data_IF_322769041415
#
_entry.id   IF_322769041415
#
_cell.length_a   1.000
_cell.length_b   1.000
_cell.length_c   1.000
_cell.angle_alpha   90.00
_cell.angle_beta   90.00
_cell.angle_gamma   90.00
#
_symmetry.space_group_name_H-M   'P 1'
#
loop_
_entity.id
_entity.type
_entity.pdbx_description
1 polymer ?
#
# COMPACT_ATOMS: atom_id res chain seq x y z
N UNK A 1 13.07 -28.82 -0.89
CA UNK A 1 12.61 -27.48 -0.94
C UNK A 1 12.22 -26.89 -2.09
N UNK A 2 10.84 -26.45 -1.66
CA UNK A 2 10.29 -25.35 -3.32
C UNK A 2 10.88 -24.06 -3.12
N UNK A 3 11.45 -23.40 -4.22
CA UNK A 3 11.76 -22.12 -4.23
C UNK A 3 10.63 -21.56 -5.29
N UNK A 4 10.02 -20.37 -4.79
CA UNK A 4 9.38 -19.54 -5.71
C UNK A 4 9.83 -18.33 -6.07
N UNK A 5 10.40 -18.22 -7.70
CA UNK A 5 11.28 -16.90 -7.83
C UNK A 5 10.23 -15.93 -8.83
N UNK A 6 10.01 -15.37 -8.33
CA UNK A 6 8.94 -14.53 -9.01
C UNK A 6 9.58 -13.21 -10.37
N UNK A 7 9.09 -13.93 -11.77
CA UNK A 7 9.49 -13.03 -12.79
C UNK A 7 8.47 -12.60 -13.57
N UNK A 8 9.04 -11.86 -14.72
CA UNK A 8 8.16 -11.66 -15.72
C UNK A 8 7.39 -12.25 -16.06
N UNK A 9 8.23 -13.60 -16.47
CA UNK A 9 7.78 -15.01 -17.09
C UNK A 9 6.71 -15.75 -16.20
N UNK A 10 7.35 -15.70 -14.82
CA UNK A 10 6.80 -17.07 -14.05
C UNK A 10 6.28 -15.54 -12.59
N UNK A 11 4.76 -15.39 -13.07
CA UNK A 11 3.83 -14.05 -12.37
C UNK A 11 3.74 -14.79 -10.43
N UNK A 12 3.53 -14.09 -9.92
CA UNK A 12 3.08 -14.56 -8.61
C UNK A 12 1.52 -15.34 -8.62
N UNK A 13 1.68 -16.09 -8.67
CA UNK A 13 -0.08 -16.46 -8.39
C UNK A 13 -0.73 -16.25 -7.48
N UNK A 14 -2.52 -15.91 -7.87
CA UNK A 14 -2.74 -14.94 -6.99
C UNK A 14 -2.95 -15.58 -5.82
N UNK A 15 -3.09 -17.04 -5.85
CA UNK A 15 -3.17 -17.59 -4.31
C UNK A 15 -2.36 -17.59 -3.44
N UNK A 16 -0.93 -16.85 -3.88
CA UNK A 16 0.18 -16.59 -2.58
C UNK A 16 -0.32 -15.36 -1.65
N UNK A 17 -1.00 -14.39 -2.54
CA UNK A 17 -2.22 -12.91 -1.96
C UNK A 17 -2.65 -13.73 -1.16
N UNK A 18 -3.37 -14.53 -1.24
CA UNK A 18 -4.53 -14.95 0.08
C UNK A 18 -3.74 -15.78 1.10
N UNK A 19 -2.90 -16.91 0.91
CA UNK A 19 -1.17 -16.79 2.20
C UNK A 19 -0.90 -16.06 2.51
N UNK A 20 -0.18 -14.98 1.87
CA UNK A 20 -0.14 -13.79 2.43
C UNK A 20 -0.88 -13.16 3.92
N UNK A 21 -2.30 -12.68 3.11
CA UNK A 21 -3.00 -12.32 4.16
C UNK A 21 -3.61 -13.51 4.92
N UNK A 22 -3.25 -14.54 5.18
CA UNK A 22 -3.92 -15.59 6.10
C UNK A 22 -2.50 -15.54 7.35
N UNK A 23 -1.53 -15.54 6.72
CA UNK A 23 -0.02 -15.46 7.45
C UNK A 23 0.02 -13.93 8.64
N UNK A 24 -0.45 -13.22 8.28
CA UNK A 24 -0.77 -11.68 8.49
C UNK A 24 0.51 -11.22 9.16
N UNK A 25 1.45 -11.03 8.51
CA UNK A 25 2.87 -10.65 8.60
C UNK A 25 2.81 -9.16 8.49
N UNK A 26 1.76 -8.38 8.28
CA UNK A 26 1.69 -6.82 7.91
C UNK A 26 0.44 -6.57 8.91
N UNK A 27 0.66 -5.07 9.05
CA UNK A 27 -0.40 -4.06 9.72
C UNK A 27 -1.86 -4.70 8.37
N UNK A 28 -3.20 -4.71 9.65
CA UNK A 28 -4.45 -4.56 8.87
C UNK A 28 -5.04 -3.64 10.03
N UNK A 29 -5.79 -2.75 8.67
CA UNK A 29 -6.49 -1.76 8.77
C UNK A 29 -8.21 -2.12 8.47
N UNK A 30 -8.94 -1.16 8.98
CA UNK A 30 -10.74 -1.09 7.91
C UNK A 30 -10.52 -0.45 6.92
N UNK A 31 -11.63 -0.44 6.11
CA UNK A 31 -11.60 0.91 5.08
C UNK A 31 -12.51 1.61 5.65
N UNK A 32 -12.39 1.49 7.09
CA UNK A 32 -13.72 2.73 7.69
C UNK A 32 -13.07 4.39 7.23
N UNK A 33 -14.01 5.22 6.97
CA UNK A 33 -13.47 6.43 6.56
C UNK A 33 -12.23 7.35 6.74
N UNK A 34 -11.42 7.94 6.49
CA UNK A 34 -10.28 8.17 6.79
C UNK A 34 -9.09 7.33 7.41
N UNK A 35 -9.25 5.96 7.64
CA UNK A 35 -8.67 5.05 8.31
C UNK A 35 -7.53 4.82 7.39
N UNK A 36 -7.56 4.97 5.68
CA UNK A 36 -5.99 4.63 5.46
C UNK A 36 -5.58 5.53 5.34
N UNK A 37 -6.03 6.82 5.00
CA UNK A 37 -5.79 8.45 5.12
C UNK A 37 -4.64 8.46 6.53
N UNK A 38 -5.52 8.05 7.65
CA UNK A 38 -4.55 8.04 8.61
C UNK A 38 -3.76 7.43 9.54
N UNK A 39 -3.77 5.87 8.72
CA UNK A 39 -2.89 5.31 8.65
C UNK A 39 -1.52 5.11 7.86
N UNK A 40 -1.34 5.86 6.69
CA UNK A 40 -0.38 6.24 5.86
C UNK A 40 0.23 7.32 6.60
N UNK A 41 -0.58 8.25 7.25
CA UNK A 41 0.04 9.57 7.73
C UNK A 41 0.78 9.81 8.80
N UNK A 42 0.65 8.69 9.99
CA UNK A 42 1.00 8.47 11.36
C UNK A 42 1.73 7.01 11.44
N UNK A 43 1.51 6.31 11.00
CA UNK A 43 2.10 4.62 10.31
C UNK A 43 3.69 5.12 9.52
N UNK A 44 3.41 5.71 8.39
CA UNK A 44 4.34 6.06 8.00
C UNK A 44 5.82 6.70 7.83
N UNK A 45 7.06 6.12 7.48
CA UNK A 45 7.96 6.62 7.41
C UNK A 45 8.54 8.17 7.04
N UNK A 46 7.21 9.23 7.37
CA UNK A 46 7.00 10.33 6.66
C UNK A 46 7.83 11.16 6.92
N UNK A 47 8.46 12.17 5.68
CA UNK A 47 9.45 13.28 6.60
C UNK A 47 8.11 14.60 6.86
N UNK A 48 8.02 14.97 7.98
CA UNK A 48 7.17 16.11 8.70
C UNK A 48 7.83 17.47 7.75
N UNK A 49 8.49 17.92 7.09
CA UNK A 49 8.95 19.21 6.48
C UNK A 49 8.52 18.72 4.59
N UNK A 50 8.18 17.97 4.03
CA UNK A 50 7.14 17.70 2.96
C UNK A 50 6.84 16.80 2.67
N UNK A 51 6.17 16.10 3.76
CA UNK A 51 4.83 15.49 4.11
C UNK A 51 5.06 14.25 2.60
N UNK A 52 6.10 13.79 2.56
CA UNK A 52 6.61 12.85 1.55
C UNK A 52 6.65 11.43 1.96
N UNK A 53 6.49 10.38 2.12
CA UNK A 53 7.15 8.80 2.50
C UNK A 53 8.57 8.68 1.95
N UNK A 54 9.49 8.81 3.11
CA UNK A 54 11.09 8.51 3.16
C UNK A 54 11.30 6.84 2.67
N UNK A 55 9.79 6.23 3.18
CA UNK A 55 9.97 4.39 2.66
C UNK A 55 8.92 3.68 2.33
N UNK A 56 8.96 3.30 1.27
CA UNK A 56 7.91 2.64 1.06
C UNK A 56 6.65 1.65 2.16
N UNK A 57 5.76 1.30 2.56
CA UNK A 57 4.86 1.10 3.26
C UNK A 57 3.81 -0.16 2.43
N UNK A 58 3.54 -1.23 3.24
CA UNK A 58 2.99 -2.30 2.74
C UNK A 58 2.22 -2.67 4.03
N UNK A 59 0.61 -2.75 3.51
CA UNK A 59 -0.47 -2.84 4.82
C UNK A 59 -1.79 -3.74 4.24
N UNK A 60 -2.65 -4.13 4.80
CA UNK A 60 -3.83 -4.69 4.35
C UNK A 60 -5.32 -3.97 4.80
N UNK A 61 -5.87 -4.01 4.03
CA UNK A 61 -7.27 -3.37 4.25
C UNK A 61 -8.49 -4.25 4.13
N UNK A 62 -9.12 -4.41 4.84
CA UNK A 62 -10.34 -5.39 5.24
C UNK A 62 -11.85 -4.36 5.36
N UNK A 63 -13.13 -5.00 5.07
CA UNK A 63 -14.42 -4.58 5.38
C UNK A 63 -14.43 -3.66 6.65
N UNK A 64 -15.03 -2.84 6.86
CA UNK A 64 -15.26 -2.58 8.04
C UNK A 64 -16.34 -3.42 9.06
N UNK A 65 -15.81 -3.81 10.16
CA UNK A 65 -16.54 -4.73 10.39
C UNK A 65 -16.62 -6.53 10.26
N UNK A 66 -15.81 -6.64 9.43
CA UNK A 66 -15.58 -7.70 8.52
C UNK A 66 -14.01 -7.97 8.39
N UNK A 67 -13.74 -8.63 9.06
CA UNK A 67 -12.18 -9.08 9.41
C UNK A 67 -11.69 -10.37 8.74
N UNK A 68 -10.58 -10.45 8.04
CA UNK A 68 -10.12 -11.66 7.68
C UNK A 68 -10.45 -12.19 6.01
N UNK A 69 -9.40 -12.42 5.04
CA UNK A 69 -9.15 -12.57 3.80
C UNK A 69 -10.31 -12.89 2.89
N UNK A 70 -11.30 -13.98 3.93
CA UNK A 70 -12.26 -14.60 3.23
C UNK A 70 -13.77 -13.15 2.64
N UNK A 71 -13.34 -12.32 3.77
CA UNK A 71 -14.43 -11.74 3.25
C UNK A 71 -14.21 -10.29 2.26
N UNK A 72 -12.59 -10.59 1.70
CA UNK A 72 -12.04 -9.72 0.64
C UNK A 72 -10.99 -8.42 1.52
N UNK A 73 -10.19 -8.70 0.77
CA UNK A 73 -8.77 -7.16 1.13
C UNK A 73 -8.41 -6.86 -0.22
N UNK A 74 -7.58 -5.76 0.45
CA UNK A 74 -6.96 -4.84 -0.62
C UNK A 74 -5.10 -5.07 0.41
N UNK A 75 -4.31 -5.87 -0.77
CA UNK A 75 -2.85 -5.36 -0.14
C UNK A 75 -2.65 -3.78 -0.70
N UNK A 76 -2.61 -2.85 -0.28
CA UNK A 76 -1.74 -2.22 -0.73
C UNK A 76 -0.11 -1.35 0.21
N UNK A 77 -0.09 -1.37 -1.46
CA UNK A 77 1.42 -0.68 -1.43
C UNK A 77 1.67 0.78 -1.63
N UNK A 78 2.50 1.57 -0.80
CA UNK A 78 2.29 3.21 -0.99
C UNK A 78 4.08 3.16 -0.69
N UNK A 79 4.03 3.60 -2.63
CA UNK A 79 5.46 4.22 -2.32
C UNK A 79 6.42 5.13 -1.85
N UNK A 80 7.52 4.98 -1.80
CA UNK A 80 8.67 5.87 -0.99
C UNK A 80 7.93 7.65 -2.11
N UNK A 81 8.18 8.42 -1.46
CA UNK A 81 7.96 9.54 -2.76
C UNK A 81 6.49 10.09 -2.53
N UNK A 82 5.26 9.34 -2.21
CA UNK A 82 4.51 9.39 -2.04
C UNK A 82 4.03 11.02 -0.91
N UNK A 83 3.58 11.62 -2.12
CA UNK A 83 3.07 13.39 -1.05
C UNK A 83 1.49 12.78 -0.47
N UNK A 84 1.71 12.91 1.21
CA UNK A 84 0.37 12.76 1.87
C UNK A 84 0.32 13.81 2.66
N UNK A 85 -0.73 15.13 2.64
CA UNK A 85 -0.98 16.32 3.02
C UNK A 85 -1.03 16.20 5.17
N UNK A 86 -2.44 15.62 4.62
CA UNK A 86 -3.01 15.22 6.06
C UNK A 86 -3.65 14.05 6.37
N UNK A 87 -3.75 13.97 8.13
CA UNK A 87 -4.25 12.71 8.52
C UNK A 87 -5.67 12.53 8.08
N UNK A 88 -6.38 13.59 7.80
CA UNK A 88 -8.13 13.67 7.55
C UNK A 88 -8.14 14.79 6.13
N UNK A 89 -9.36 13.70 5.39
CA UNK A 89 -9.58 14.98 4.49
C UNK A 89 -10.52 15.68 5.05
N UNK A 90 -10.06 17.29 4.26
CA UNK A 90 -10.76 18.20 4.83
C UNK A 90 -12.45 18.23 3.86
N UNK A 91 -13.24 19.09 4.42
CA UNK A 91 -14.73 19.10 3.94
C UNK A 91 -14.44 20.14 2.59
N UNK A 92 -15.50 19.27 1.74
CA UNK A 92 -15.11 20.18 0.48
C UNK A 92 -14.13 19.09 -0.56
N UNK A 93 -13.27 18.98 -0.16
CA UNK A 93 -11.85 18.34 -1.35
C UNK A 93 -12.40 17.52 -2.04
N UNK A 94 -12.13 17.75 -3.13
CA UNK A 94 -12.22 16.78 -4.20
C UNK A 94 -11.61 14.91 -3.72
N UNK A 95 -12.28 13.89 -4.47
CA UNK A 95 -12.03 13.07 -4.57
C UNK A 95 -10.38 12.57 -4.51
N UNK A 96 -9.48 11.87 -3.78
CA UNK A 96 -8.19 11.44 -4.35
C UNK A 96 -8.00 9.70 -4.31
N UNK A 97 -7.02 9.50 -4.52
CA UNK A 97 -6.42 7.83 -4.87
C UNK A 97 -6.74 7.14 -3.51
N UNK A 98 -6.59 8.23 -2.01
CA UNK A 98 -6.63 7.50 -1.43
C UNK A 98 -8.21 6.66 -0.89
N UNK A 99 -8.99 7.99 -1.39
CA UNK A 99 -10.47 7.55 -1.29
C UNK A 99 -10.82 6.36 -1.70
N UNK A 100 -10.17 5.96 -2.78
CA UNK A 100 -10.68 4.74 -3.42
C UNK A 100 -10.42 3.56 -2.91
N UNK A 101 -9.24 3.68 -2.13
CA UNK A 101 -8.82 2.42 -0.79
C UNK A 101 -10.07 1.94 0.42
N UNK A 102 -10.35 3.29 0.86
CA UNK A 102 -11.62 3.10 1.51
C UNK A 102 -13.26 2.97 1.31
N UNK A 103 -13.58 2.76 -0.17
CA UNK A 103 -14.52 2.27 -0.29
C UNK A 103 -14.55 0.73 -0.37
N UNK A 104 -15.89 0.48 -0.25
CA UNK A 104 -16.48 -0.84 0.24
C UNK A 104 -15.60 -2.38 -0.49
N UNK A 105 -15.09 -3.14 0.07
CA UNK A 105 -14.63 -4.35 -0.81
C UNK A 105 -15.61 -5.34 -1.30
N UNK A 106 -15.65 -6.14 -2.09
CA UNK A 106 -16.73 -6.83 -2.51
C UNK A 106 -16.71 -8.23 -1.37
N UNK A 107 -17.19 -9.32 -0.76
CA UNK A 107 -16.97 -10.45 -0.29
C UNK A 107 -15.97 -11.09 -1.82
N UNK A 108 -15.00 -12.00 -0.96
CA UNK A 108 -13.91 -12.62 -1.35
C UNK A 108 -13.10 -11.97 -2.57
N UNK A 109 -13.29 -10.49 -2.66
CA UNK A 109 -12.34 -9.84 -3.47
C UNK A 109 -10.56 -9.60 -3.29
N UNK A 110 -9.67 -9.88 -3.84
CA UNK A 110 -8.71 -9.45 -3.87
C UNK A 110 -7.89 -9.21 -4.81
N UNK A 111 -7.57 -7.82 -4.59
CA UNK A 111 -6.71 -6.84 -4.88
C UNK A 111 -5.01 -6.32 -4.52
N UNK A 112 -4.16 -5.80 -5.59
CA UNK A 112 -3.23 -5.33 -4.78
C UNK A 112 -3.10 -3.41 -5.49
N UNK A 113 -2.80 -2.88 -4.81
CA UNK A 113 -3.36 -1.54 -4.96
C UNK A 113 -1.60 -0.78 -4.85
N UNK A 114 -1.12 0.28 -5.57
CA UNK A 114 0.32 0.58 -5.46
C UNK A 114 -0.31 2.14 -5.73
N UNK A 115 0.25 2.98 -4.78
CA UNK A 115 0.13 4.17 -4.85
C UNK A 115 1.64 4.33 -4.91
N UNK A 116 1.64 5.85 -5.37
CA UNK A 116 2.36 6.81 -5.88
C UNK A 116 3.53 5.96 -7.30
N UNK A 117 4.37 6.59 -7.50
CA UNK A 117 5.31 6.43 -8.86
C UNK A 117 6.13 5.34 -8.10
N UNK A 118 6.61 4.08 -8.57
CA UNK A 118 7.87 2.91 -8.69
C UNK A 118 8.86 3.80 -8.37
N UNK A 119 9.55 3.74 -7.22
CA UNK A 119 10.81 3.87 -7.04
C UNK A 119 11.58 3.77 -8.69
N UNK A 120 12.23 4.81 -8.70
CA UNK A 120 13.41 4.56 -9.72
C UNK A 120 15.25 3.85 -9.40
N UNK A 121 15.11 2.10 -9.23
CA UNK A 121 16.24 2.06 -8.95
C UNK A 121 17.23 2.03 -10.21
N UNK A 122 18.15 2.89 -10.04
CA UNK A 122 19.45 2.88 -10.18
C UNK A 122 20.18 1.78 -10.13
N UNK A 123 20.85 0.55 -10.96
CA UNK A 123 21.71 -0.15 -10.69
C UNK A 123 23.03 0.50 -11.37
N UNK A 124 23.52 1.16 -10.43
CA UNK A 124 25.55 1.29 -10.28
C UNK A 124 25.62 0.58 -9.82
N UNK A 125 26.66 -0.66 -10.39
CA UNK A 125 27.44 -1.81 -9.95
C UNK A 125 28.21 -1.78 -8.68
N UNK A 126 27.66 -0.71 -7.57
CA UNK A 126 28.77 -0.29 -6.11
C UNK A 126 27.72 -0.48 -5.17
N UNK A 127 26.56 -0.29 -4.99
CA UNK A 127 25.98 -0.42 -3.70
C UNK A 127 24.56 0.95 -4.06
N UNK A 128 23.45 0.08 -4.48
CA UNK A 128 22.06 1.06 -5.25
C UNK A 128 22.03 1.94 -3.95
N UNK A 129 21.47 3.31 -4.43
CA UNK A 129 20.88 4.43 -3.79
C UNK A 129 19.41 4.86 -5.22
N UNK A 130 18.55 5.54 -4.29
CA UNK A 130 17.38 5.71 -4.72
C UNK A 130 17.52 6.96 -5.33
N UNK A 131 17.31 6.88 -6.44
CA UNK A 131 17.56 8.70 -7.13
C UNK A 131 16.28 9.35 -7.80
N UNK A 132 15.59 10.46 -6.99
CA UNK A 132 14.65 11.26 -6.76
C UNK A 132 15.27 12.30 -8.25
N UNK A 133 14.18 12.50 -9.15
CA UNK A 133 13.55 13.73 -9.27
C UNK A 133 13.65 14.94 -8.87
N UNK A 134 14.33 16.03 -9.09
CA UNK A 134 13.83 17.00 -8.30
C UNK A 134 13.03 17.93 -9.41
N UNK A 135 11.85 18.21 -8.88
CA UNK A 135 10.78 19.60 -9.53
C UNK A 135 11.75 20.92 -9.47
#
# INVERSE_FOLDING_TARGET
>A
MSFNVVTPQTPLPPSILHQLALGSPLDEISNHPDAVRHHIFYHSDRNKKTNKLERSMLFFVYQTGRFGPQNGFRLCLVHQGFHIASATKGEGNLEDDIDRLEKDIPQGHMEVVVLGEAPVYVNDEDGGHIVFEED
#
